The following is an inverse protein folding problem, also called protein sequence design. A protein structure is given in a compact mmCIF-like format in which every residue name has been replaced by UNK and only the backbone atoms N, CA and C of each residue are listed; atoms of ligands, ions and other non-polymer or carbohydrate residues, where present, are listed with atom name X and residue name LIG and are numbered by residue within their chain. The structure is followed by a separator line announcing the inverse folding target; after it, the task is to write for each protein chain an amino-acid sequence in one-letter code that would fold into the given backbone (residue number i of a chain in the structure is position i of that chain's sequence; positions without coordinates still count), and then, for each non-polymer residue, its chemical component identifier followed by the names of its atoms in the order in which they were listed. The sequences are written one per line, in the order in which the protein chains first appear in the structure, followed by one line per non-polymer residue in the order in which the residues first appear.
data_IF_187988179618
#
_entry.id   IF_187988179618
#
_cell.length_a   1.000
_cell.length_b   1.000
_cell.length_c   1.000
_cell.angle_alpha   90.00
_cell.angle_beta   90.00
_cell.angle_gamma   90.00
#
_symmetry.space_group_name_H-M   'P 1'
#
loop_
_entity.id
_entity.type
_entity.pdbx_description
1 polymer ?
#
# COMPACT_ATOMS: atom_id res chain seq x y z
N UNK A 1 -20.05 5.80 10.09
CA UNK A 1 -18.84 5.61 9.80
C UNK A 1 -18.87 6.70 8.83
N UNK A 2 -17.80 7.37 8.30
CA UNK A 2 -17.33 8.50 6.67
C UNK A 2 -16.94 7.12 5.84
N UNK A 3 -17.16 7.12 4.59
CA UNK A 3 -16.43 6.81 3.40
C UNK A 3 -14.91 7.50 3.30
N UNK A 4 -13.98 6.62 2.57
CA UNK A 4 -12.92 7.72 2.06
C UNK A 4 -13.52 8.35 0.77
N UNK A 5 -13.02 9.69 0.92
CA UNK A 5 -13.01 10.56 -0.31
C UNK A 5 -12.07 10.76 -1.02
N UNK A 6 -10.94 10.12 -1.19
CA UNK A 6 -9.46 9.80 -1.64
C UNK A 6 -9.01 9.02 -1.77
N UNK A 7 -8.45 8.56 -2.95
CA UNK A 7 -7.18 7.45 -3.38
C UNK A 7 -6.59 7.58 -4.39
N UNK A 8 -5.21 7.50 -3.50
CA UNK A 8 -3.79 7.97 -3.70
C UNK A 8 -3.27 6.56 -4.55
N UNK A 9 -3.23 6.69 -5.76
CA UNK A 9 -2.52 5.45 -6.67
C UNK A 9 -1.18 5.64 -6.68
N UNK A 10 -0.42 4.16 -6.23
CA UNK A 10 0.99 4.23 -6.13
C UNK A 10 1.31 3.12 -6.35
N UNK A 11 2.72 2.71 -7.09
CA UNK A 11 3.25 1.75 -7.54
C UNK A 11 4.96 1.70 -7.36
N UNK A 12 5.32 1.05 -6.56
CA UNK A 12 6.79 0.28 -6.67
C UNK A 12 6.97 -0.79 -6.83
N UNK A 13 8.46 -1.33 -6.88
CA UNK A 13 9.14 -2.20 -6.86
C UNK A 13 9.97 -1.86 -5.38
N UNK A 14 10.70 -3.66 -5.00
CA UNK A 14 11.54 -3.47 -4.40
C UNK A 14 12.36 -4.61 -3.80
N UNK A 15 13.35 -4.63 -3.53
CA UNK A 15 14.45 -5.38 -3.28
C UNK A 15 14.55 -6.17 -1.85
N UNK A 16 14.69 -7.37 -1.08
CA UNK A 16 15.41 -7.93 -0.34
C UNK A 16 15.82 -9.48 0.30
N UNK A 17 16.11 -9.53 1.53
CA UNK A 17 16.63 -10.70 1.79
C UNK A 17 16.07 -12.06 1.41
N UNK A 18 14.41 -11.93 2.02
CA UNK A 18 13.74 -12.25 2.47
C UNK A 18 11.94 -11.97 1.41
N UNK A 19 11.43 -12.30 0.73
CA UNK A 19 9.95 -11.82 0.04
C UNK A 19 9.02 -11.18 1.34
N UNK A 20 9.32 -11.14 2.05
CA UNK A 20 8.44 -10.16 3.17
C UNK A 20 9.99 -8.83 3.33
N UNK A 21 10.81 -9.15 3.16
CA UNK A 21 11.97 -7.79 2.94
C UNK A 21 11.88 -7.11 1.82
N UNK A 22 11.13 -7.48 0.53
CA UNK A 22 10.68 -7.09 -0.52
C UNK A 22 9.78 -6.40 -0.84
N UNK A 23 8.83 -7.24 -0.23
CA UNK A 23 7.71 -6.55 0.24
C UNK A 23 7.49 -5.54 0.48
N UNK A 24 8.17 -5.11 1.86
CA UNK A 24 8.00 -4.18 2.68
C UNK A 24 9.13 -2.81 1.81
N UNK A 25 10.14 -3.03 1.31
CA UNK A 25 11.09 -2.04 0.81
C UNK A 25 10.77 -1.80 -0.64
N UNK A 26 9.27 -1.89 -1.26
CA UNK A 26 8.24 -2.06 -2.13
C UNK A 26 7.35 -0.92 -1.31
N UNK A 27 6.48 -1.14 -0.19
CA UNK A 27 5.60 -0.45 0.47
C UNK A 27 6.57 0.81 1.09
N UNK A 28 7.34 0.73 1.35
CA UNK A 28 8.55 2.35 1.89
C UNK A 28 8.64 2.94 0.22
N UNK A 29 9.00 2.27 -0.68
CA UNK A 29 9.11 3.10 -2.13
C UNK A 29 7.83 3.74 -2.45
N UNK A 30 6.65 3.13 -2.17
CA UNK A 30 5.42 3.69 -2.91
C UNK A 30 4.95 4.62 -1.41
N UNK A 31 5.68 4.74 -0.63
CA UNK A 31 5.18 6.44 0.30
C UNK A 31 4.26 5.35 1.63
N UNK A 32 4.14 4.16 1.42
CA UNK A 32 2.79 3.42 2.72
C UNK A 32 3.27 2.63 3.43
N UNK A 33 4.95 2.10 3.42
CA UNK A 33 5.34 1.59 4.48
C UNK A 33 5.42 1.43 5.79
N UNK A 34 5.50 2.91 6.26
CA UNK A 34 4.75 3.41 7.92
C UNK A 34 3.42 3.07 8.29
N UNK A 35 2.24 2.27 7.72
CA UNK A 35 1.25 3.03 7.49
C UNK A 35 1.31 1.09 7.96
N UNK A 36 0.06 1.05 8.46
CA UNK A 36 -1.10 0.11 8.49
C UNK A 36 -1.92 -0.34 7.33
N UNK A 37 -1.30 -1.54 6.02
CA UNK A 37 -2.43 -1.38 5.10
C UNK A 37 -3.22 -2.56 5.56
N UNK A 38 -4.55 -1.99 5.31
CA UNK A 38 -5.88 -2.97 5.29
C UNK A 38 -6.25 -2.97 4.14
N UNK A 39 -6.16 -4.41 3.38
CA UNK A 39 -6.66 -4.82 1.89
C UNK A 39 -8.23 -5.15 2.38
N UNK A 40 -8.73 -3.97 0.85
CA UNK A 40 -9.99 -4.09 0.81
C UNK A 40 -10.39 -4.58 -0.73
N UNK A 41 -11.80 -4.79 -1.00
CA UNK A 41 -11.89 -4.98 -2.22
C UNK A 41 -12.32 -3.93 -2.71
N UNK A 42 -11.62 -4.23 -4.43
CA UNK A 42 -11.27 -3.33 -5.49
C UNK A 42 -12.52 -2.10 -5.73
N UNK A 43 -13.83 -1.55 -4.91
CA UNK A 43 -14.29 -0.78 -5.11
C UNK A 43 -14.14 0.45 -4.16
N UNK A 44 -14.02 1.62 -5.62
CA UNK A 44 -14.05 2.88 -4.47
C UNK A 44 -15.35 3.39 -4.82
N UNK A 45 -15.73 4.41 -3.64
CA UNK A 45 -16.29 5.55 -2.83
C UNK A 45 -16.51 6.22 -3.91
N UNK A 46 -18.35 6.15 -4.25
CA UNK A 46 -18.49 7.02 -5.19
C UNK A 46 -18.71 8.52 -4.88
#
# INVERSE_FOLDING_TARGET
MALPTTVPLAAATGVGATDLDALDDAFVAAGVGDYNLVEYSSVLPA
#
